data_IF_596153897683
#
_entry.id   IF_596153897683
#
_cell.length_a   1.000
_cell.length_b   1.000
_cell.length_c   1.000
_cell.angle_alpha   90.00
_cell.angle_beta   90.00
_cell.angle_gamma   90.00
#
_symmetry.space_group_name_H-M   'P 1'
#
loop_
_entity.id
_entity.type
_entity.pdbx_description
1 polymer ?
#
# COMPACT_ATOMS: atom_id res chain seq x y z
N UNK A 1 1.33 -16.61 46.75
CA UNK A 1 2.15 -16.90 45.78
C UNK A 1 1.11 -16.69 44.17
N UNK A 2 0.57 -15.55 43.96
CA UNK A 2 -0.50 -15.26 42.82
C UNK A 2 0.48 -15.20 41.68
N UNK A 3 0.03 -16.10 40.60
CA UNK A 3 1.03 -16.48 39.53
C UNK A 3 0.67 -15.57 38.73
N UNK A 4 1.20 -14.72 37.74
CA UNK A 4 0.96 -13.99 37.00
C UNK A 4 0.32 -14.65 35.83
N UNK A 5 -1.04 -14.29 35.12
CA UNK A 5 -1.23 -14.95 33.86
C UNK A 5 -0.47 -14.68 32.57
N UNK A 6 0.02 -15.46 32.61
CA UNK A 6 0.53 -15.13 30.73
C UNK A 6 0.04 -14.87 29.64
N UNK A 7 -0.17 -13.68 29.06
CA UNK A 7 -1.22 -13.07 28.03
C UNK A 7 -0.89 -13.96 26.86
N UNK A 8 -1.45 -14.68 26.71
CA UNK A 8 -1.42 -15.28 25.01
C UNK A 8 -1.35 -14.71 24.47
N UNK A 9 -0.26 -14.08 23.35
CA UNK A 9 -0.03 -13.78 22.24
C UNK A 9 -0.37 -14.04 20.92
N UNK A 10 -1.63 -14.32 21.21
CA UNK A 10 -2.04 -15.06 19.97
C UNK A 10 -2.23 -13.61 18.53
N UNK A 11 -2.00 -14.31 17.70
CA UNK A 11 -1.82 -13.51 16.18
C UNK A 11 -3.52 -12.82 16.33
N UNK A 12 -3.30 -11.88 15.57
CA UNK A 12 -4.63 -11.42 15.67
C UNK A 12 -5.60 -12.23 14.58
N UNK A 13 -4.85 -12.72 13.78
CA UNK A 13 -6.35 -13.36 13.06
C UNK A 13 -6.04 -15.53 13.05
N UNK A 14 -5.73 -16.00 13.98
CA UNK A 14 -5.27 -16.97 14.63
C UNK A 14 -6.53 -18.12 13.92
N UNK A 15 -7.65 -16.81 14.33
CA UNK A 15 -9.01 -17.71 13.50
C UNK A 15 -9.30 -17.46 11.77
N UNK A 16 -8.84 -17.07 11.49
CA UNK A 16 -8.98 -16.75 10.05
C UNK A 16 -9.81 -17.69 9.20
N UNK A 17 -10.70 -17.91 8.45
CA UNK A 17 -12.07 -18.63 8.42
C UNK A 17 -11.28 -19.21 6.72
N UNK A 18 -10.89 -20.38 6.47
CA UNK A 18 -10.68 -20.97 5.45
C UNK A 18 -11.98 -21.10 4.92
N UNK A 19 -11.36 -21.02 3.05
CA UNK A 19 -12.11 -20.77 2.14
C UNK A 19 -11.88 -19.89 1.09
N UNK A 20 -12.53 -20.26 -0.06
CA UNK A 20 -12.00 -18.96 -1.26
C UNK A 20 -13.03 -18.19 -1.25
N UNK A 21 -12.61 -16.79 -1.41
CA UNK A 21 -13.08 -15.59 -1.41
C UNK A 21 -13.11 -15.12 -2.97
N UNK A 22 -14.38 -15.20 -3.72
CA UNK A 22 -14.23 -14.66 -4.89
C UNK A 22 -14.27 -12.64 -4.82
N UNK A 23 -12.95 -11.81 -6.03
CA UNK A 23 -12.48 -10.65 -5.47
C UNK A 23 -12.83 -10.55 -7.14
N UNK A 24 -12.63 -9.43 -7.33
CA UNK A 24 -13.02 -8.22 -8.53
C UNK A 24 -11.85 -7.33 -8.06
N UNK A 25 -10.94 -6.74 -9.04
CA UNK A 25 -9.99 -5.87 -8.88
C UNK A 25 -10.71 -5.24 -10.31
N UNK A 26 -11.27 -3.78 -9.60
CA UNK A 26 -12.08 -3.21 -10.73
C UNK A 26 -11.45 -2.05 -11.40
N UNK A 27 -9.82 -1.76 -10.56
CA UNK A 27 -8.99 -0.52 -11.30
C UNK A 27 -7.83 -0.98 -10.20
N UNK A 28 -6.73 -0.58 -11.28
CA UNK A 28 -5.25 -0.89 -10.54
C UNK A 28 -4.19 0.05 -11.84
N UNK A 29 -3.96 1.30 -11.18
CA UNK A 29 -3.09 2.54 -11.48
C UNK A 29 -2.17 2.83 -10.50
N UNK A 30 -0.71 3.31 -11.60
CA UNK A 30 0.08 4.01 -10.81
C UNK A 30 0.72 4.92 -12.22
N UNK A 31 0.98 6.30 -11.92
CA UNK A 31 1.22 6.45 -13.26
C UNK A 31 2.83 6.08 -13.69
N UNK A 32 2.97 5.82 -15.28
CA UNK A 32 4.00 5.18 -15.82
C UNK A 32 5.21 6.52 -15.75
N UNK A 33 5.13 7.49 -16.13
CA UNK A 33 5.95 8.59 -16.23
C UNK A 33 5.87 9.32 -14.98
N UNK A 34 7.24 9.50 -14.05
CA UNK A 34 7.22 10.29 -13.12
C UNK A 34 8.44 11.11 -12.97
N UNK A 35 8.11 12.37 -12.37
CA UNK A 35 9.65 12.83 -12.02
C UNK A 35 10.00 13.01 -10.36
N UNK A 36 11.67 12.95 -10.41
CA UNK A 36 12.33 13.19 -9.26
C UNK A 36 11.27 14.27 -8.07
N UNK A 37 10.96 14.08 -6.75
CA UNK A 37 10.73 15.09 -6.21
C UNK A 37 9.26 15.10 -6.22
N UNK A 38 8.77 14.91 -7.21
CA UNK A 38 6.99 14.86 -7.06
C UNK A 38 6.17 13.47 -6.55
N UNK A 39 5.17 14.11 -6.44
CA UNK A 39 4.10 12.93 -5.26
C UNK A 39 3.18 12.50 -6.69
N UNK A 40 2.79 11.41 -6.47
CA UNK A 40 2.22 10.32 -6.89
C UNK A 40 1.07 9.45 -5.86
N UNK A 41 -0.08 8.95 -6.80
CA UNK A 41 -1.30 8.16 -6.20
C UNK A 41 -1.13 6.87 -6.98
N UNK A 42 -0.26 6.11 -6.23
CA UNK A 42 -0.81 4.35 -6.55
C UNK A 42 -2.61 3.83 -5.90
N UNK A 43 -3.33 3.38 -6.81
CA UNK A 43 -4.82 3.38 -6.24
C UNK A 43 -4.92 1.50 -7.00
N UNK A 44 -5.54 1.01 -6.18
CA UNK A 44 -6.26 -0.08 -6.60
C UNK A 44 -7.61 -0.33 -6.10
N UNK A 45 -8.69 -1.32 -6.56
CA UNK A 45 -9.82 -0.78 -6.12
C UNK A 45 -10.26 -2.49 -6.40
N UNK A 46 -10.89 -2.68 -5.23
CA UNK A 46 -11.30 -4.26 -5.06
C UNK A 46 -12.59 -4.55 -4.67
N UNK A 47 -13.32 -5.45 -5.27
CA UNK A 47 -14.44 -5.47 -4.83
C UNK A 47 -14.97 -7.04 -4.27
N UNK A 48 -15.94 -7.12 -3.29
CA UNK A 48 -15.93 -8.35 -2.69
C UNK A 48 -16.98 -9.27 -3.84
N UNK A 49 -17.13 -9.67 -4.88
CA UNK A 49 -17.43 -10.41 -5.40
C UNK A 49 -18.50 -11.73 -5.44
N UNK A 50 -17.86 -11.98 -3.98
CA UNK A 50 -19.10 -13.40 -3.56
C UNK A 50 -20.22 -13.38 -2.53
N UNK A 51 -20.53 -14.21 -2.05
CA UNK A 51 -21.19 -13.58 -1.12
C UNK A 51 -21.37 -13.60 0.15
N UNK A 52 -20.30 -14.30 0.66
CA UNK A 52 -19.21 -14.27 1.85
C UNK A 52 -18.62 -12.92 2.77
N UNK A 53 -18.35 -12.29 3.43
CA UNK A 53 -17.76 -11.45 3.87
C UNK A 53 -16.20 -11.56 3.71
N UNK A 54 -15.22 -11.50 3.14
CA UNK A 54 -14.11 -11.67 3.37
C UNK A 54 -13.66 -10.87 4.68
N UNK A 55 -12.97 -12.05 5.62
CA UNK A 55 -12.13 -11.53 6.64
C UNK A 55 -11.51 -10.54 6.77
N UNK A 56 -10.09 -10.09 5.85
CA UNK A 56 -9.25 -9.45 5.69
C UNK A 56 -8.88 -8.46 4.82
N UNK A 57 -9.56 -8.03 3.59
CA UNK A 57 -8.96 -7.90 2.49
C UNK A 57 -7.62 -6.98 2.65
N UNK A 58 -6.53 -7.38 1.69
CA UNK A 58 -5.18 -6.56 1.80
C UNK A 58 -4.76 -6.59 0.56
N UNK A 59 -3.79 -5.86 0.38
CA UNK A 59 -2.72 -5.91 -1.11
C UNK A 59 -1.36 -5.81 -0.84
N UNK A 60 -0.41 -6.99 -1.10
CA UNK A 60 0.76 -6.63 -0.97
C UNK A 60 1.53 -6.32 -2.40
N UNK A 61 2.38 -5.19 -1.90
CA UNK A 61 3.51 -4.29 -3.23
C UNK A 61 4.53 -4.98 -2.80
N UNK A 62 5.34 -5.84 -3.40
CA UNK A 62 6.28 -6.85 -3.32
C UNK A 62 6.21 -7.71 -4.27
N UNK A 63 7.78 -7.08 -5.51
CA UNK A 63 8.25 -8.52 -6.03
C UNK A 63 9.00 -9.74 -5.26
N UNK A 64 8.86 -10.81 -6.09
CA UNK A 64 9.18 -12.06 -5.47
C UNK A 64 10.52 -12.10 -5.50
N UNK A 65 10.89 -11.81 -6.58
CA UNK A 65 12.58 -11.34 -7.03
C UNK A 65 13.08 -10.64 -6.81
N UNK A 66 13.91 -10.12 -6.65
CA UNK A 66 14.54 -8.35 -5.96
C UNK A 66 15.21 -7.97 -6.76
N UNK A 67 14.37 -7.93 -8.40
CA UNK A 67 14.47 -6.85 -9.29
C UNK A 67 13.49 -5.80 -9.29
N UNK A 68 12.75 -5.37 -8.43
CA UNK A 68 11.90 -4.92 -8.40
C UNK A 68 12.04 -3.77 -7.20
N UNK A 69 11.78 -2.53 -7.85
CA UNK A 69 11.27 -1.47 -6.64
C UNK A 69 10.71 -1.82 -5.73
N UNK A 70 11.13 -1.36 -4.42
CA UNK A 70 10.12 -1.10 -2.97
C UNK A 70 9.54 -0.14 -2.88
N UNK A 71 8.48 -0.18 -1.82
CA UNK A 71 8.04 0.96 -0.90
C UNK A 71 8.84 0.53 0.22
N UNK A 72 9.22 2.15 0.60
CA UNK A 72 9.71 2.17 2.01
C UNK A 72 8.76 3.60 2.45
N UNK A 73 8.61 3.45 4.23
CA UNK A 73 7.82 4.03 5.03
C UNK A 73 8.52 4.62 5.37
N UNK A 74 8.44 6.38 4.75
CA UNK A 74 9.76 7.64 4.61
C UNK A 74 10.16 7.47 6.74
N UNK A 75 9.44 6.94 7.66
CA UNK A 75 9.35 7.77 9.04
C UNK A 75 10.71 7.50 10.12
N UNK A 76 11.25 6.38 9.45
CA UNK A 76 12.22 6.07 10.42
C UNK A 76 13.41 5.37 9.48
N UNK A 77 13.87 5.24 8.25
CA UNK A 77 14.78 4.25 7.91
C UNK A 77 16.06 5.15 7.70
N UNK A 78 17.38 5.30 8.24
CA UNK A 78 18.81 5.41 8.67
C UNK A 78 19.08 4.92 6.93
N UNK A 79 18.84 4.12 6.43
CA UNK A 79 19.08 3.93 5.37
C UNK A 79 18.75 4.10 3.71
N UNK A 80 17.70 5.24 4.12
CA UNK A 80 17.54 6.40 2.93
C UNK A 80 18.64 6.88 2.81
N UNK A 81 19.92 6.99 2.73
CA UNK A 81 21.17 6.94 2.30
C UNK A 81 22.13 6.28 1.30
N UNK A 82 21.60 4.90 1.67
CA UNK A 82 22.19 3.46 1.21
C UNK A 82 22.09 3.82 -0.34
N UNK A 83 22.93 2.85 -1.17
CA UNK A 83 22.72 2.54 -2.62
C UNK A 83 21.81 1.85 -2.76
N UNK A 84 20.66 1.14 -2.01
CA UNK A 84 19.97 0.25 -1.79
C UNK A 84 18.33 1.21 -1.44
N UNK A 85 18.50 2.42 -1.38
CA UNK A 85 17.20 3.32 -1.01
C UNK A 85 16.29 2.92 -1.80
N UNK A 86 14.98 2.58 -1.58
CA UNK A 86 13.89 2.42 -2.48
C UNK A 86 13.70 3.49 -3.48
N UNK A 87 12.86 3.52 -4.33
CA UNK A 87 12.54 4.75 -5.54
C UNK A 87 11.46 5.41 -4.92
N UNK A 88 11.24 4.70 -3.76
CA UNK A 88 9.81 5.43 -3.98
C UNK A 88 9.75 5.99 -2.36
N UNK A 89 8.65 6.80 -1.66
CA UNK A 89 8.84 7.05 -0.39
C UNK A 89 7.43 7.21 -0.11
N UNK A 90 6.84 6.59 1.09
CA UNK A 90 5.05 6.52 1.38
C UNK A 90 5.31 7.55 2.36
N UNK A 91 4.40 8.70 1.90
CA UNK A 91 3.89 9.51 2.93
C UNK A 91 2.56 8.92 3.31
N UNK A 92 1.78 8.63 2.60
CA UNK A 92 0.32 7.76 3.32
C UNK A 92 0.46 6.52 2.58
N UNK A 93 -0.05 5.70 3.48
CA UNK A 93 -0.82 4.37 3.66
C UNK A 93 -2.58 4.45 3.25
N UNK A 94 -3.02 3.00 2.19
CA UNK A 94 -4.22 3.22 2.62
C UNK A 94 -4.96 3.16 3.74
N UNK A 95 -5.52 3.34 4.15
CA UNK A 95 -6.70 3.91 5.16
C UNK A 95 -8.44 3.53 4.79
N UNK A 96 -9.29 2.66 6.04
CA UNK A 96 -10.57 2.85 5.54
C UNK A 96 -10.97 3.99 5.69
N UNK A 97 -10.33 4.89 6.55
CA UNK A 97 -11.28 6.44 7.04
C UNK A 97 -10.39 7.48 6.33
N UNK A 98 -10.76 8.04 5.66
CA UNK A 98 -10.33 9.78 5.08
C UNK A 98 -9.41 10.20 6.46
N UNK A 99 -8.35 10.76 6.25
CA UNK A 99 -7.69 11.67 7.35
C UNK A 99 -7.81 12.81 7.52
N UNK A 100 -8.24 13.04 8.29
CA UNK A 100 -8.40 14.97 8.44
C UNK A 100 -6.97 15.33 7.74
N UNK A 101 -6.64 16.53 7.31
CA UNK A 101 -5.43 16.63 6.55
C UNK A 101 -4.38 17.47 8.33
N UNK A 102 -3.43 16.87 8.58
CA UNK A 102 -2.61 17.15 9.78
C UNK A 102 -2.38 15.91 10.71
N UNK A 103 -2.90 15.05 11.10
CA UNK A 103 -3.12 13.71 11.89
C UNK A 103 -2.05 12.65 11.18
N UNK A 104 -0.88 13.47 12.02
CA UNK A 104 0.71 12.40 11.35
C UNK A 104 0.56 10.48 12.37
N UNK A 105 -0.88 10.43 13.08
CA UNK A 105 -1.01 9.37 14.06
C UNK A 105 -1.70 8.45 13.53
N UNK A 106 -0.26 7.11 13.07
CA UNK A 106 -1.02 6.29 12.56
C UNK A 106 -1.32 5.44 13.41
N UNK A 107 -2.98 4.61 13.52
CA UNK A 107 -3.50 3.85 13.83
C UNK A 107 -2.84 2.92 14.25
N UNK A 108 -2.95 2.58 15.55
CA UNK A 108 -2.47 1.00 16.47
C UNK A 108 -2.78 0.56 15.39
N UNK A 109 -3.50 0.11 15.04
CA UNK A 109 -3.89 -1.75 14.10
C UNK A 109 -3.00 -1.25 12.65
N UNK A 110 -2.37 0.12 12.20
CA UNK A 110 -1.51 0.37 11.40
C UNK A 110 -0.56 -0.20 11.69
N UNK A 111 -0.02 0.11 12.74
CA UNK A 111 1.37 -0.45 13.20
C UNK A 111 1.49 -1.66 13.42
N UNK A 112 0.82 -2.41 14.03
CA UNK A 112 0.51 -3.91 14.10
C UNK A 112 0.94 -5.12 12.77
N UNK A 113 1.22 -4.54 11.65
CA UNK A 113 1.09 -5.37 10.67
C UNK A 113 2.45 -6.35 10.73
N UNK A 114 2.77 -7.12 11.21
CA UNK A 114 3.74 -8.06 11.43
C UNK A 114 4.47 -8.31 9.74
N UNK A 115 3.39 -8.13 8.68
CA UNK A 115 3.75 -8.53 7.50
C UNK A 115 4.35 -6.81 6.97
N UNK A 116 5.40 -6.63 6.26
CA UNK A 116 6.29 -5.78 5.60
C UNK A 116 5.58 -6.33 4.36
N UNK A 117 5.17 -4.90 4.19
CA UNK A 117 4.45 -5.16 2.25
C UNK A 117 3.51 -5.24 1.97
N UNK A 118 2.79 -6.00 3.21
CA UNK A 118 1.24 -5.83 3.15
C UNK A 118 0.50 -4.83 3.84
N UNK A 119 -1.09 -4.01 3.13
CA UNK A 119 -1.64 -3.56 3.80
C UNK A 119 -3.11 -3.86 4.01
N UNK A 120 -3.38 -4.37 5.25
CA UNK A 120 -4.50 -4.77 5.12
C UNK A 120 -5.76 -3.53 5.37
N UNK A 121 -6.89 -3.81 4.75
CA UNK A 121 -8.13 -2.82 5.12
C UNK A 121 -9.01 -3.22 6.04
N UNK A 122 -8.78 -4.67 6.63
CA UNK A 122 -9.78 -5.74 7.75
C UNK A 122 -10.73 -6.09 6.54
N UNK A 123 -12.21 -6.47 7.41
CA UNK A 123 -13.02 -7.12 6.65
C UNK A 123 -13.56 -6.52 5.75
N UNK A 124 -13.97 -7.46 4.28
CA UNK A 124 -15.24 -6.59 3.51
C UNK A 124 -16.56 -7.19 3.13
N UNK A 125 -17.11 -6.55 3.44
CA UNK A 125 -18.49 -7.36 3.16
C UNK A 125 -18.85 -7.66 2.01
N UNK A 126 -19.78 -8.77 1.48
CA UNK A 126 -20.57 -9.29 -0.01
C UNK A 126 -20.90 -7.63 -0.72
N UNK A 127 -20.30 -7.89 -1.53
CA UNK A 127 -20.76 -6.60 -2.95
C UNK A 127 -19.90 -5.52 -2.87
N UNK A 128 -19.09 -5.10 -1.60
CA UNK A 128 -18.88 -3.82 -1.05
C UNK A 128 -17.14 -3.80 -1.40
N UNK A 129 -16.70 -2.22 -1.86
CA UNK A 129 -15.79 -1.87 -2.36
C UNK A 129 -14.75 -1.42 -1.25
N UNK A 130 -13.81 -2.05 -1.49
CA UNK A 130 -12.56 -1.04 -0.87
C UNK A 130 -11.52 -0.76 -1.59
N UNK A 131 -11.05 0.43 -1.60
CA UNK A 131 -9.78 1.62 -2.08
C UNK A 131 -8.86 1.46 -1.33
N UNK A 132 -7.38 1.36 -1.95
CA UNK A 132 -6.16 1.42 -1.69
C UNK A 132 -5.43 2.18 -2.32
N UNK A 133 -5.65 3.43 -1.42
CA UNK A 133 -4.65 4.40 -1.95
C UNK A 133 -3.42 4.72 -1.51
N UNK A 134 -2.23 4.89 -2.17
CA UNK A 134 -0.68 4.94 -1.45
C UNK A 134 -0.42 6.70 -2.02
N UNK A 135 -0.25 7.35 -1.35
CA UNK A 135 0.69 8.92 -1.71
C UNK A 135 2.19 8.71 -1.48
N UNK A 136 2.68 8.10 -2.55
CA UNK A 136 4.13 8.27 -2.67
C UNK A 136 5.56 9.10 -3.00
N UNK A 137 6.33 9.77 -2.90
CA UNK A 137 7.60 10.63 -3.41
C UNK A 137 8.20 10.01 -4.28
N UNK A 138 8.41 9.84 -5.57
CA UNK A 138 9.88 9.38 -5.96
C UNK A 138 11.40 10.35 -5.77
N UNK A 139 12.36 9.12 -5.06
CA UNK A 139 13.24 9.71 -4.76
C UNK A 139 14.46 9.35 -5.19
N UNK A 140 14.61 8.10 -5.80
CA UNK A 140 15.19 7.81 -6.90
C UNK A 140 15.04 7.77 -8.36
N UNK A 141 15.96 8.24 -9.17
CA UNK A 141 15.61 7.98 -10.72
C UNK A 141 15.83 6.83 -11.45
N UNK A 142 15.43 6.61 -12.71
CA UNK A 142 15.61 4.98 -13.15
C UNK A 142 14.06 4.43 -13.23
N UNK A 143 14.12 3.17 -14.11
CA UNK A 143 12.96 2.84 -14.50
C UNK A 143 12.49 1.76 -13.01
N UNK A 144 11.33 1.63 -13.02
CA UNK A 144 11.04 0.70 -11.61
C UNK A 144 9.48 -0.10 -11.96
N UNK A 145 9.34 -0.83 -11.40
CA UNK A 145 8.73 -2.36 -11.54
C UNK A 145 8.29 -2.67 -10.03
N UNK A 146 6.73 -2.66 -10.02
CA UNK A 146 6.11 -2.68 -8.86
C UNK A 146 5.30 -3.70 -9.26
N UNK A 147 5.15 -4.68 -7.96
CA UNK A 147 4.21 -5.82 -7.93
C UNK A 147 3.50 -5.63 -6.64
N UNK A 148 2.13 -6.35 -7.13
CA UNK A 148 0.93 -6.02 -6.18
C UNK A 148 0.20 -7.59 -6.45
N UNK A 149 -0.23 -7.64 -5.07
CA UNK A 149 -1.41 -9.06 -5.20
C UNK A 149 -2.25 -8.42 -4.03
N UNK A 150 -3.82 -9.18 -4.50
CA UNK A 150 -4.86 -8.99 -3.72
C UNK A 150 -4.80 -10.15 -2.42
N UNK A 151 -4.75 -9.91 -1.65
CA UNK A 151 -5.62 -11.43 -0.82
C UNK A 151 -6.57 -10.91 -0.02
N UNK A 152 -7.53 -12.02 0.58
CA UNK A 152 -8.76 -12.32 1.26
C UNK A 152 -8.24 -12.42 3.16
N UNK A 153 -6.82 -13.07 3.40
CA UNK A 153 -6.47 -13.06 4.64
C UNK A 153 -5.30 -12.85 4.75
N UNK A 154 -4.62 -12.90 5.72
CA UNK A 154 -2.94 -12.31 6.27
C UNK A 154 -2.41 -14.08 6.30
N UNK A 155 -2.84 -14.63 6.46
CA UNK A 155 -2.19 -16.11 7.31
C UNK A 155 -2.53 -17.18 5.84
N UNK A 156 -2.89 -16.96 4.65
CA UNK A 156 -3.32 -17.88 3.40
C UNK A 156 -4.76 -18.61 3.25
N UNK A 157 -4.94 -18.69 5.00
CA UNK A 157 -6.71 -19.62 5.05
C UNK A 157 -7.55 -18.94 4.09
N UNK A 158 -7.89 -17.78 4.30
CA UNK A 158 -8.69 -17.14 3.08
C UNK A 158 -7.83 -16.65 1.76
N UNK A 159 -8.39 -17.72 0.72
CA UNK A 159 -7.72 -16.84 -0.46
C UNK A 159 -8.81 -16.41 -1.15
N UNK A 160 -7.94 -15.53 -1.96
CA UNK A 160 -8.82 -14.31 -2.45
C UNK A 160 -8.46 -15.56 -4.32
N UNK A 161 -10.00 -15.36 -4.73
CA UNK A 161 -10.24 -16.44 -6.19
C UNK A 161 -10.69 -15.13 -7.28
N UNK A 162 -9.99 -14.91 -8.73
CA UNK A 162 -10.91 -14.59 -9.46
C UNK A 162 -12.25 -14.22 -9.78
N UNK A 163 -12.91 -13.14 -9.64
CA UNK A 163 -14.27 -12.90 -9.47
C UNK A 163 -14.16 -13.06 -11.17
N UNK A 164 -15.34 -13.15 -11.80
CA UNK A 164 -16.04 -14.08 -13.39
C UNK A 164 -15.77 -12.42 -14.07
N UNK A 165 -15.73 -11.28 -13.52
CA UNK A 165 -14.99 -9.90 -14.28
C UNK A 165 -13.96 -8.93 -13.43
N UNK A 166 -13.69 -8.64 -14.40
CA UNK A 166 -12.27 -7.78 -13.90
C UNK A 166 -10.82 -8.10 -13.87
N UNK A 167 -10.12 -7.40 -13.21
CA UNK A 167 -8.68 -7.59 -13.41
C UNK A 167 -7.55 -8.54 -12.97
N UNK A 168 -6.36 -9.21 -13.43
CA UNK A 168 -6.19 -10.37 -12.41
C UNK A 168 -6.09 -9.58 -10.89
N UNK A 169 -6.07 -10.61 -10.31
CA UNK A 169 -5.81 -10.54 -8.61
C UNK A 169 -4.14 -10.05 -8.18
N UNK A 170 -3.42 -9.79 -9.39
CA UNK A 170 -2.15 -9.56 -8.74
C UNK A 170 -1.55 -8.81 -10.40
N UNK A 171 -0.90 -8.00 -10.38
CA UNK A 171 -0.16 -7.35 -11.64
C UNK A 171 1.02 -6.57 -11.43
N UNK A 172 1.72 -6.08 -11.99
CA UNK A 172 2.81 -5.32 -12.14
C UNK A 172 2.42 -3.95 -12.79
N UNK A 173 3.25 -2.75 -12.21
CA UNK A 173 2.80 -1.33 -12.40
C UNK A 173 4.83 -1.20 -13.01
N UNK A 174 4.72 -0.70 -13.88
CA UNK A 174 6.28 -0.31 -14.67
C UNK A 174 6.10 1.17 -15.29
N UNK A 175 7.30 1.95 -15.26
CA UNK A 175 7.69 3.02 -15.40
C UNK A 175 8.87 3.66 -15.52
N UNK A 176 9.02 4.83 -15.22
CA UNK A 176 10.05 5.34 -15.35
C UNK A 176 10.10 6.49 -14.54
N UNK A 177 10.78 6.89 -13.54
CA UNK A 177 11.36 8.26 -12.90
C UNK A 177 12.14 9.03 -13.35
N UNK A 178 12.10 10.44 -14.11
CA UNK A 178 13.36 11.38 -15.08
C UNK A 178 13.87 11.63 -13.47
N UNK A 179 15.13 12.32 -13.81
CA UNK A 179 16.26 13.09 -12.99
C UNK A 179 16.00 14.08 -12.68
N UNK A 180 15.27 14.62 -14.00
CA UNK A 180 14.71 16.36 -13.96
C UNK A 180 13.50 16.38 -12.88
N UNK A 181 13.56 17.07 -11.43
CA UNK A 181 13.14 17.72 -10.35
C UNK A 181 12.18 18.42 -11.40
N UNK A 182 10.90 18.86 -10.26
CA UNK A 182 10.04 19.93 -10.66
C UNK A 182 10.78 21.22 -10.28
N UNK A 183 11.14 22.54 -11.62
CA UNK A 183 11.22 23.54 -11.37
C UNK A 183 9.86 24.19 -10.24
N UNK A 184 10.71 24.82 -9.11
CA UNK A 184 10.53 25.49 -8.22
C UNK A 184 10.13 26.82 -7.82
N UNK A 185 9.71 28.04 -7.66
CA UNK A 185 10.05 29.26 -7.32
C UNK A 185 9.14 29.20 -5.65
N UNK A 186 10.17 30.27 -4.97
CA UNK A 186 9.47 31.07 -4.09
C UNK A 186 8.63 31.76 -4.74
N UNK A 187 7.36 32.29 -4.49
CA UNK A 187 6.53 33.02 -4.45
C UNK A 187 6.90 34.65 -3.60
N UNK A 188 6.30 35.67 -4.14
CA UNK A 188 6.00 36.73 -3.80
C UNK A 188 6.42 37.11 -2.56
N UNK A 189 5.30 36.11 -1.65
CA UNK A 189 4.89 36.40 0.10
C UNK A 189 6.43 35.99 0.26
N UNK A 190 7.46 35.08 -0.29
CA UNK A 190 8.77 34.56 0.51
C UNK A 190 8.57 32.98 1.34
N UNK A 191 7.68 32.74 0.98
CA UNK A 191 7.09 31.35 2.15
C UNK A 191 6.83 30.53 1.26
N UNK A 192 5.56 30.55 0.10
CA UNK A 192 5.13 29.48 -0.96
C UNK A 192 6.02 29.29 -1.76
N UNK A 193 6.01 27.89 -2.36
CA UNK A 193 6.63 26.91 -3.03
C UNK A 193 5.75 26.92 -4.43
N UNK A 194 5.82 27.91 -5.14
CA UNK A 194 5.22 27.22 -6.47
C UNK A 194 6.05 26.17 -7.70
N UNK A 195 5.42 25.65 -8.69
CA UNK A 195 5.86 24.91 -9.84
C UNK A 195 6.40 26.40 -10.70
N UNK A 196 7.55 26.00 -11.13
CA UNK A 196 7.57 27.58 -12.34
C UNK A 196 7.27 26.47 -13.44
N UNK A 197 6.60 27.20 -14.45
CA UNK A 197 5.81 27.06 -16.06
C UNK A 197 7.26 27.42 -16.81
#
# INVERSE_FOLDING_TARGET
MTGCGGSSNKPQDENEPSGNFPVEVTSAQFPSNQKLAKDSSMEIVVRNAGTKRIPNVNVTVKCKTGTGGSFSIASSDANLADNERPQFVVNQIPTRTPRKTGQLELDPLERSSAFVDTYPLGPLAAGRTARFEWKVTAVKAGPYRLCWKVNAGLYNKAKATSGNSGLPLSGVFVGTVSNKAPKTRVAEDGTTVEQAK
#
